data_IF_883164558583
#
_entry.id   IF_883164558583
#
_cell.length_a   1.000
_cell.length_b   1.000
_cell.length_c   1.000
_cell.angle_alpha   90.00
_cell.angle_beta   90.00
_cell.angle_gamma   90.00
#
_symmetry.space_group_name_H-M   'P 1'
#
loop_
_entity.id
_entity.type
_entity.pdbx_description
1 polymer ?
#
# COMPACT_ATOMS: atom_id res chain seq x y z
N UNK A 1 -0.14 -21.72 -0.82
CA UNK A 1 0.01 -20.03 -0.54
C UNK A 1 0.83 -19.46 0.50
N UNK A 2 1.49 -19.24 0.57
CA UNK A 2 1.63 -18.29 2.47
C UNK A 2 0.84 -17.21 2.22
N UNK A 3 -0.44 -17.44 3.62
CA UNK A 3 -1.47 -16.74 3.93
C UNK A 3 -0.93 -15.34 4.55
N UNK A 4 -1.28 -13.89 4.43
CA UNK A 4 -0.86 -13.01 4.43
C UNK A 4 -0.81 -13.04 6.31
N UNK A 5 -0.10 -12.84 7.22
CA UNK A 5 -0.62 -12.64 8.65
C UNK A 5 -1.48 -11.61 9.34
N UNK A 6 -1.87 -10.62 8.95
CA UNK A 6 -3.30 -10.62 9.37
C UNK A 6 -3.49 -10.30 7.59
N UNK A 7 -5.07 -9.65 7.84
CA UNK A 7 -5.48 -8.94 6.26
C UNK A 7 -5.44 -7.51 7.06
N UNK A 8 -5.34 -6.65 6.04
CA UNK A 8 -5.74 -5.00 6.49
C UNK A 8 -7.22 -4.74 6.35
N UNK A 9 -7.61 -4.23 6.83
CA UNK A 9 -9.17 -4.16 7.11
C UNK A 9 -9.82 -3.74 5.35
N UNK A 10 -8.68 -2.92 5.39
CA UNK A 10 -9.50 -2.24 3.86
C UNK A 10 -9.18 -2.86 2.86
N UNK A 11 -7.96 -4.08 2.43
CA UNK A 11 -7.68 -4.99 2.27
C UNK A 11 -8.94 -6.34 1.96
N UNK A 12 -9.04 -6.55 2.77
CA UNK A 12 -10.26 -7.48 3.59
C UNK A 12 -11.38 -6.85 2.46
N UNK A 13 -12.00 -5.51 2.67
CA UNK A 13 -12.81 -4.99 2.25
C UNK A 13 -13.11 -4.84 0.87
N UNK A 14 -11.88 -5.00 0.22
CA UNK A 14 -11.64 -4.54 -1.23
C UNK A 14 -11.52 -6.17 -2.17
N UNK A 15 -12.05 -7.55 -1.27
CA UNK A 15 -11.48 -8.61 -1.76
C UNK A 15 -12.90 -9.69 -1.54
N UNK A 16 -13.89 -9.08 -0.10
CA UNK A 16 -14.67 -9.70 -0.21
C UNK A 16 -16.13 -8.72 -0.61
N UNK A 17 -16.59 -9.76 -1.87
CA UNK A 17 -17.36 -8.68 -2.71
C UNK A 17 -19.23 -9.63 -2.53
N UNK A 18 -19.55 -10.49 -1.37
CA UNK A 18 -20.47 -11.21 -1.51
C UNK A 18 -20.85 -11.52 -0.03
N UNK A 19 -20.91 -10.79 0.89
CA UNK A 19 -21.26 -10.41 2.49
C UNK A 19 -22.78 -10.45 2.34
N UNK A 20 -23.54 -11.43 1.91
CA UNK A 20 -25.46 -11.36 2.06
C UNK A 20 -25.81 -12.11 3.04
N UNK A 21 -25.93 -11.80 4.34
CA UNK A 21 -26.21 -9.92 5.05
C UNK A 21 -24.26 -9.69 5.32
N UNK A 22 -24.52 -9.08 5.32
CA UNK A 22 -23.19 -8.00 5.85
C UNK A 22 -22.79 -8.47 7.36
N UNK A 23 -21.93 -8.86 7.43
CA UNK A 23 -21.60 -9.52 9.55
C UNK A 23 -20.71 -8.73 9.74
N UNK A 24 -20.68 -7.65 10.89
CA UNK A 24 -19.82 -6.56 11.35
C UNK A 24 -19.06 -7.04 12.28
N UNK A 25 -19.38 -8.25 12.92
CA UNK A 25 -18.21 -9.01 13.32
C UNK A 25 -17.35 -9.80 12.64
N UNK A 26 -17.27 -10.14 11.42
CA UNK A 26 -16.08 -10.17 10.76
C UNK A 26 -15.15 -9.20 10.42
N UNK A 27 -15.90 -7.84 10.26
CA UNK A 27 -15.17 -6.73 10.45
C UNK A 27 -14.30 -6.57 11.58
N UNK A 28 -15.59 -6.49 12.79
CA UNK A 28 -14.40 -6.42 13.95
C UNK A 28 -13.29 -7.62 14.28
N UNK A 29 -13.70 -8.59 14.13
CA UNK A 29 -12.29 -9.86 14.13
C UNK A 29 -10.88 -9.57 13.27
N UNK A 30 -11.19 -9.07 11.94
CA UNK A 30 -10.65 -8.48 10.93
C UNK A 30 -9.53 -7.09 11.46
N UNK A 31 -10.19 -6.40 12.26
CA UNK A 31 -9.52 -4.83 12.73
C UNK A 31 -8.88 -5.49 14.06
N UNK A 32 -9.11 -6.36 14.58
CA UNK A 32 -8.68 -6.76 16.35
C UNK A 32 -7.30 -7.62 15.90
N UNK A 33 -7.43 -8.46 14.79
CA UNK A 33 -6.46 -8.68 14.16
C UNK A 33 -5.22 -8.28 13.69
N UNK A 34 -5.57 -6.94 13.01
CA UNK A 34 -4.50 -5.95 12.92
C UNK A 34 -4.04 -5.25 13.60
N UNK A 35 -4.81 -4.97 14.65
CA UNK A 35 -4.89 -3.97 15.60
C UNK A 35 -3.40 -3.98 16.24
N UNK A 36 -2.76 -5.06 16.69
CA UNK A 36 -0.80 -4.77 16.72
C UNK A 36 -0.39 -3.73 15.82
N UNK A 37 -0.73 -4.15 14.60
CA UNK A 37 0.13 -3.21 13.71
C UNK A 37 -0.50 -2.11 13.87
N UNK A 38 -1.52 -1.43 14.00
CA UNK A 38 -2.20 -0.53 13.37
C UNK A 38 -1.89 0.71 15.11
N UNK A 39 -1.88 -0.46 16.42
CA UNK A 39 -1.54 0.49 17.62
C UNK A 39 -0.10 0.79 17.50
N UNK A 40 0.82 -0.18 16.89
CA UNK A 40 2.01 -0.04 16.97
C UNK A 40 2.64 1.26 15.98
N UNK A 41 1.93 1.32 15.03
CA UNK A 41 2.19 2.26 13.97
C UNK A 41 1.78 3.34 14.66
N UNK A 42 0.39 3.87 15.40
CA UNK A 42 -0.12 5.26 15.53
C UNK A 42 0.72 5.44 17.22
N UNK A 43 0.83 4.56 17.68
CA UNK A 43 2.11 4.87 18.90
C UNK A 43 3.76 5.20 18.44
N UNK A 44 4.10 5.06 17.22
CA UNK A 44 5.08 5.65 16.05
C UNK A 44 5.23 6.88 16.00
N UNK A 45 3.64 7.40 15.39
CA UNK A 45 3.04 8.70 14.64
C UNK A 45 2.94 9.91 16.24
N UNK A 46 1.92 9.16 17.41
CA UNK A 46 1.80 9.76 18.09
C UNK A 46 3.53 10.61 19.07
N UNK A 47 4.65 9.47 19.08
CA UNK A 47 5.77 10.01 19.41
C UNK A 47 6.62 10.86 18.51
N UNK A 48 6.00 11.17 17.33
CA UNK A 48 6.77 12.22 16.47
C UNK A 48 6.10 13.94 17.05
N UNK A 49 7.45 14.49 16.80
CA UNK A 49 7.14 16.15 17.06
C UNK A 49 6.69 16.42 15.89
N UNK A 50 5.92 17.81 16.38
CA UNK A 50 5.09 18.79 15.12
C UNK A 50 5.80 18.47 13.44
N UNK A 51 7.19 19.20 13.94
CA UNK A 51 7.77 18.96 12.66
C UNK A 51 8.45 17.48 12.11
N UNK A 52 8.26 16.60 13.14
CA UNK A 52 8.74 15.46 12.64
C UNK A 52 7.22 14.89 11.70
N UNK A 53 5.78 15.50 12.02
CA UNK A 53 5.05 14.97 11.49
C UNK A 53 4.79 15.71 10.13
N UNK A 54 5.37 17.04 10.03
CA UNK A 54 5.28 17.62 8.88
C UNK A 54 6.11 17.12 8.00
N UNK A 55 7.51 16.78 8.16
CA UNK A 55 8.34 15.89 7.22
C UNK A 55 7.56 15.15 6.66
N UNK A 56 7.43 13.91 7.42
CA UNK A 56 6.45 13.04 7.02
C UNK A 56 5.72 13.52 6.02
N UNK A 57 4.17 14.07 6.42
CA UNK A 57 3.59 14.70 5.44
C UNK A 57 4.00 15.11 3.59
N UNK A 58 5.06 15.76 4.24
CA UNK A 58 5.80 16.53 3.16
C UNK A 58 6.45 14.85 2.09
N UNK A 59 6.98 13.86 2.85
CA UNK A 59 7.42 12.82 1.88
C UNK A 59 6.45 12.00 1.69
N UNK A 60 5.02 12.18 2.09
CA UNK A 60 4.27 11.31 1.34
C UNK A 60 3.55 12.03 0.49
N UNK A 61 3.81 13.22 0.52
CA UNK A 61 3.14 14.01 -1.02
C UNK A 61 4.64 14.15 -1.89
N UNK A 62 5.32 13.92 -1.77
CA UNK A 62 6.52 13.55 -2.28
C UNK A 62 6.62 12.59 -3.39
N UNK A 63 6.86 11.04 -2.16
CA UNK A 63 6.23 9.86 -3.20
C UNK A 63 5.11 9.77 -4.17
N UNK A 64 3.56 10.58 -3.75
CA UNK A 64 2.90 10.84 -4.60
C UNK A 64 3.23 11.00 -6.16
N UNK A 65 3.68 12.51 -5.87
CA UNK A 65 3.98 13.55 -6.74
C UNK A 65 5.38 12.64 -7.79
N UNK A 66 6.03 11.54 -6.89
CA UNK A 66 7.04 10.62 -7.59
C UNK A 66 6.36 9.86 -8.68
N UNK A 67 5.24 8.93 -8.38
CA UNK A 67 4.96 8.03 -8.75
C UNK A 67 4.09 8.96 -10.30
N UNK A 68 3.54 10.16 -9.84
CA UNK A 68 2.70 11.06 -11.33
C UNK A 68 4.19 11.01 -12.28
N UNK A 69 5.33 11.02 -11.82
CA UNK A 69 6.55 11.48 -12.50
C UNK A 69 6.53 10.02 -13.21
N UNK A 70 6.87 9.05 -12.71
CA UNK A 70 6.75 7.86 -13.27
C UNK A 70 6.04 7.17 -14.49
N UNK A 71 4.11 7.62 -14.27
CA UNK A 71 3.66 7.98 -15.48
C UNK A 71 3.95 8.79 -16.54
N UNK A 72 4.70 9.87 -15.98
CA UNK A 72 4.80 11.00 -17.08
C UNK A 72 5.83 10.38 -18.07
N UNK A 73 6.74 9.97 -17.23
CA UNK A 73 8.06 9.19 -18.14
C UNK A 73 7.98 8.26 -19.23
N UNK A 74 7.01 7.45 -18.91
CA UNK A 74 6.58 6.32 -19.24
C UNK A 74 6.08 6.59 -20.91
N UNK A 75 4.94 7.55 -20.19
CA UNK A 75 3.86 8.76 -21.83
C UNK A 75 4.97 9.03 -22.38
N UNK A 76 6.04 9.76 -21.71
CA UNK A 76 7.14 10.77 -22.77
C UNK A 76 7.90 9.56 -23.96
N UNK A 77 8.35 8.21 -23.08
CA UNK A 77 9.67 7.96 -23.72
C UNK A 77 8.29 6.90 -24.73
N UNK A 78 7.35 6.62 -24.61
CA UNK A 78 6.36 6.06 -25.57
C UNK A 78 5.84 6.65 -26.94
N UNK A 79 5.78 8.35 -26.74
CA UNK A 79 5.27 9.18 -27.81
C UNK A 79 6.59 10.02 -28.71
N UNK A 80 7.72 10.24 -27.22
CA UNK A 80 9.01 10.73 -28.13
C UNK A 80 8.70 12.48 -27.91
N UNK A 81 7.67 12.84 -27.21
CA UNK A 81 7.21 14.60 -26.74
C UNK A 81 8.23 14.97 -26.30
N UNK A 82 9.38 14.56 -26.12
CA UNK A 82 10.54 15.54 -25.69
C UNK A 82 12.31 15.56 -26.38
N UNK A 83 12.30 16.41 -26.83
CA UNK A 83 13.31 16.84 -27.73
C UNK A 83 15.22 15.61 -27.44
N UNK A 84 15.89 15.38 -28.57
CA UNK A 84 17.00 14.48 -28.57
C UNK A 84 17.42 15.15 -27.47
N UNK A 85 18.43 16.54 -26.71
CA UNK A 85 19.07 17.16 -26.26
C UNK A 85 18.34 16.84 -24.96
N UNK A 86 17.44 16.49 -24.42
CA UNK A 86 16.86 16.80 -23.10
C UNK A 86 16.07 15.64 -22.73
N UNK A 87 15.98 14.34 -23.36
CA UNK A 87 16.28 12.83 -23.50
C UNK A 87 17.05 11.80 -22.46
N UNK A 88 18.10 12.34 -22.25
CA UNK A 88 18.83 11.47 -21.43
C UNK A 88 18.27 12.14 -19.40
N UNK A 89 18.40 13.71 -19.64
CA UNK A 89 18.46 14.36 -18.17
C UNK A 89 16.72 13.72 -17.75
N UNK A 90 16.18 13.67 -18.78
CA UNK A 90 14.61 13.20 -18.82
C UNK A 90 14.99 11.56 -18.71
N UNK A 91 15.36 10.97 -18.73
CA UNK A 91 14.93 9.17 -18.65
C UNK A 91 15.84 9.45 -16.99
N UNK A 92 16.50 9.89 -16.71
CA UNK A 92 17.82 9.93 -15.28
C UNK A 92 16.56 10.25 -14.00
N UNK A 93 16.09 11.37 -14.38
CA UNK A 93 15.09 12.42 -13.56
C UNK A 93 13.75 11.72 -12.93
N UNK A 94 13.17 10.91 -14.71
CA UNK A 94 12.14 9.73 -14.39
C UNK A 94 12.35 8.98 -13.80
N UNK A 95 13.54 8.17 -14.07
CA UNK A 95 14.31 6.91 -13.37
C UNK A 95 13.97 6.89 -11.47
N UNK A 96 14.85 8.34 -11.31
CA UNK A 96 15.31 8.43 -10.17
C UNK A 96 14.00 8.34 -8.97
N UNK A 97 12.97 9.53 -9.77
CA UNK A 97 11.95 10.15 -8.92
C UNK A 97 11.00 8.95 -9.42
N UNK A 98 10.77 7.97 -10.25
CA UNK A 98 10.04 6.51 -10.17
C UNK A 98 10.82 5.92 -8.54
N UNK A 99 12.17 5.78 -8.61
CA UNK A 99 12.70 4.93 -7.38
C UNK A 99 12.55 5.64 -6.03
N UNK A 100 12.01 6.89 -6.16
CA UNK A 100 11.39 7.81 -5.20
C UNK A 100 10.36 6.89 -4.56
N UNK A 101 9.71 6.68 -5.57
CA UNK A 101 7.88 6.78 -5.14
C UNK A 101 7.85 5.06 -4.45
N UNK A 102 8.73 4.17 -5.20
CA UNK A 102 8.89 2.62 -4.62
C UNK A 102 9.43 2.84 -3.30
N UNK A 103 10.86 3.38 -3.18
CA UNK A 103 11.11 3.51 -1.49
C UNK A 103 10.02 4.66 -0.55
N UNK A 104 9.30 5.20 -0.89
CA UNK A 104 8.47 5.98 -0.16
C UNK A 104 7.01 5.33 0.63
N UNK A 105 6.93 3.73 -0.17
CA UNK A 105 6.30 2.71 0.40
C UNK A 105 6.80 2.16 1.10
N UNK A 106 8.53 1.41 0.33
CA UNK A 106 9.31 0.57 0.93
C UNK A 106 9.07 0.45 2.24
N UNK A 107 10.27 1.91 2.12
CA UNK A 107 10.63 2.08 3.76
C UNK A 107 9.58 2.00 5.08
N UNK A 108 8.34 3.11 4.79
CA UNK A 108 7.34 2.33 5.48
C UNK A 108 7.19 1.40 6.26
N UNK A 109 6.94 0.45 5.18
CA UNK A 109 6.43 -0.98 5.34
C UNK A 109 7.68 -2.18 5.76
N UNK A 110 9.12 -1.96 5.82
CA UNK A 110 10.26 -2.31 6.02
C UNK A 110 10.66 -2.42 7.41
N UNK A 111 10.07 -0.84 8.08
CA UNK A 111 10.08 -0.86 9.38
C UNK A 111 9.34 -1.05 10.36
N UNK A 112 7.64 -1.70 9.94
CA UNK A 112 6.86 -2.28 10.12
C UNK A 112 7.13 -3.47 11.05
N UNK A 113 6.93 -3.60 12.57
CA UNK A 113 6.98 -5.04 13.33
C UNK A 113 6.70 -5.89 12.68
N UNK A 114 5.88 -5.91 11.95
CA UNK A 114 4.92 -6.98 11.26
C UNK A 114 5.02 -6.79 9.71
N UNK A 115 5.89 -7.30 9.25
CA UNK A 115 6.05 -6.90 7.97
C UNK A 115 4.99 -7.41 6.60
N UNK A 116 3.54 -7.08 6.37
CA UNK A 116 2.89 -7.71 5.77
C UNK A 116 2.71 -7.70 4.70
N UNK A 117 2.09 -8.47 3.96
CA UNK A 117 1.68 -8.22 2.81
C UNK A 117 1.08 -7.36 2.27
N UNK A 118 1.85 -6.28 1.61
CA UNK A 118 1.12 -4.88 1.16
C UNK A 118 0.49 -5.01 -0.50
N UNK A 119 -0.59 -4.76 -0.65
CA UNK A 119 -1.27 -5.32 -2.60
C UNK A 119 -0.34 -3.88 -3.30
N UNK A 120 -0.31 -2.76 -2.30
CA UNK A 120 -0.06 -1.14 -2.84
C UNK A 120 1.33 -1.35 -3.47
N UNK A 121 2.45 -1.43 -2.55
CA UNK A 121 3.54 -1.38 -2.74
C UNK A 121 4.11 -2.78 -3.80
N UNK A 122 3.53 -4.08 -3.73
CA UNK A 122 3.84 -4.90 -4.86
C UNK A 122 3.11 -3.96 -6.28
N UNK A 123 1.91 -3.82 -6.10
CA UNK A 123 1.60 -3.13 -7.09
C UNK A 123 2.28 -2.01 -8.15
N UNK A 124 2.70 -1.49 -6.95
CA UNK A 124 3.44 0.16 -7.59
C UNK A 124 4.44 -0.37 -7.91
N UNK A 125 5.61 -1.83 -7.39
CA UNK A 125 6.82 -2.04 -8.11
C UNK A 125 6.56 -2.89 -9.22
N UNK A 126 5.53 -3.78 -9.44
CA UNK A 126 5.20 -4.15 -10.76
C UNK A 126 4.67 -3.00 -11.84
N UNK A 127 4.03 -1.73 -11.81
CA UNK A 127 3.29 -0.88 -12.60
C UNK A 127 4.93 0.04 -13.31
N UNK A 128 5.91 -0.30 -11.97
CA UNK A 128 7.06 0.31 -12.55
C UNK A 128 8.23 -0.29 -13.12
N UNK A 129 8.31 -1.73 -12.61
CA UNK A 129 8.93 -2.16 -13.97
C UNK A 129 7.92 -2.20 -15.18
N UNK A 130 7.06 -2.64 -15.17
CA UNK A 130 6.34 -2.77 -16.65
C UNK A 130 6.79 -1.36 -17.45
N UNK A 131 6.44 -0.07 -16.67
CA UNK A 131 7.37 1.31 -17.19
C UNK A 131 8.38 1.07 -17.64
N UNK A 132 9.21 0.76 -16.81
CA UNK A 132 10.86 0.69 -17.18
C UNK A 132 10.64 -0.22 -18.13
N UNK A 133 10.16 -1.38 -18.39
CA UNK A 133 10.48 -2.31 -19.63
C UNK A 133 9.85 -1.70 -20.78
N UNK A 134 8.45 -1.09 -20.64
CA UNK A 134 8.08 -0.07 -21.96
C UNK A 134 8.69 1.02 -22.66
N UNK A 135 9.64 1.67 -21.48
CA UNK A 135 10.54 2.86 -21.60
C UNK A 135 12.03 2.42 -22.40
N UNK A 136 12.13 1.36 -21.85
CA UNK A 136 13.48 0.51 -22.30
C UNK A 136 13.15 0.35 -23.95
N UNK A 137 12.00 -0.53 -24.36
CA UNK A 137 11.61 -1.20 -25.61
C UNK A 137 11.61 0.30 -26.49
N UNK A 138 11.29 1.05 -26.17
CA UNK A 138 11.00 2.37 -26.39
C UNK A 138 11.89 2.87 -26.94
N UNK A 139 13.32 2.76 -25.94
CA UNK A 139 14.43 3.48 -26.43
C UNK A 139 15.49 2.85 -27.22
N UNK A 140 15.24 1.21 -27.24
CA UNK A 140 15.81 0.57 -28.23
C UNK A 140 15.37 0.48 -29.47
N UNK A 141 13.86 0.85 -29.91
CA UNK A 141 13.38 0.69 -31.47
C UNK A 141 14.23 1.90 -31.76
N UNK A 142 13.98 3.18 -30.98
CA UNK A 142 14.55 4.51 -31.53
C UNK A 142 15.76 4.95 -31.59
N UNK A 143 15.67 5.24 -33.01
CA UNK A 143 17.20 5.57 -33.26
C UNK A 143 18.00 7.10 -32.94
N UNK A 144 18.31 7.49 -31.88
CA UNK A 144 18.28 8.62 -31.44
C UNK A 144 20.02 8.84 -31.52
N UNK A 145 19.94 10.35 -32.41
CA UNK A 145 21.52 10.92 -32.80
C UNK A 145 22.31 11.60 -31.29
N UNK A 146 21.49 11.69 -30.57
CA UNK A 146 21.67 12.75 -29.23
C UNK A 146 22.13 11.72 -28.57
N UNK A 147 21.85 10.81 -27.95
CA UNK A 147 22.55 9.75 -27.01
C UNK A 147 22.49 8.09 -27.66
N UNK A 148 23.71 7.66 -27.00
CA UNK A 148 24.01 6.35 -27.59
C UNK A 148 22.82 5.45 -26.47
N UNK A 149 22.45 4.41 -27.32
CA UNK A 149 21.27 3.60 -26.67
C UNK A 149 21.52 2.79 -25.10
N UNK A 150 22.95 2.76 -25.20
CA UNK A 150 23.62 2.30 -23.83
C UNK A 150 23.20 3.45 -23.11
N UNK A 151 23.62 4.48 -23.31
CA UNK A 151 23.18 5.62 -22.24
C UNK A 151 21.99 5.83 -21.63
N UNK A 152 20.96 5.49 -22.58
CA UNK A 152 19.83 6.12 -22.42
C UNK A 152 18.92 4.37 -21.82
N UNK A 153 19.56 3.02 -21.94
CA UNK A 153 18.95 1.85 -21.73
C UNK A 153 19.56 1.58 -19.88
N UNK A 154 20.49 1.96 -19.38
CA UNK A 154 21.38 2.09 -18.17
C UNK A 154 20.22 2.76 -17.12
N UNK A 155 19.37 3.79 -17.12
CA UNK A 155 18.31 4.50 -15.82
C UNK A 155 17.35 3.45 -16.11
N UNK A 156 16.60 2.87 -17.14
CA UNK A 156 15.34 1.69 -17.33
C UNK A 156 16.21 0.34 -16.43
N UNK A 157 17.13 -0.54 -17.17
CA UNK A 157 17.48 -1.41 -16.24
C UNK A 157 17.79 -1.32 -14.85
N UNK A 158 18.60 -0.11 -14.67
CA UNK A 158 18.94 0.15 -13.26
C UNK A 158 17.30 0.34 -11.97
N UNK A 159 16.45 0.69 -12.60
CA UNK A 159 15.05 0.71 -12.41
C UNK A 159 14.13 -0.50 -11.90
N UNK A 160 14.27 -1.13 -13.06
CA UNK A 160 13.95 -2.54 -13.34
C UNK A 160 14.45 -3.28 -12.07
N UNK A 161 16.10 -3.16 -12.19
CA UNK A 161 16.40 -4.10 -11.27
C UNK A 161 16.26 -3.71 -9.61
N UNK A 162 15.87 -2.39 -9.07
CA UNK A 162 15.77 -1.61 -8.13
C UNK A 162 14.36 -1.93 -8.08
N UNK A 163 13.10 -2.43 -8.75
CA UNK A 163 11.61 -2.77 -8.67
C UNK A 163 11.59 -3.88 -8.35
N UNK A 164 11.95 -4.47 -9.03
CA UNK A 164 12.07 -6.12 -9.00
C UNK A 164 12.80 -6.82 -7.68
N UNK A 165 14.21 -5.66 -7.10
CA UNK A 165 14.40 -6.03 -5.92
C UNK A 165 13.88 -6.09 -4.72
N UNK A 166 12.84 -4.68 -4.76
CA UNK A 166 11.91 -4.28 -3.90
C UNK A 166 11.03 -5.43 -3.83
N UNK A 167 10.41 -6.15 -4.56
CA UNK A 167 9.31 -7.20 -5.40
C UNK A 167 10.20 -8.53 -4.02
N UNK A 168 11.14 -9.15 -4.58
CA UNK A 168 12.13 -9.79 -3.94
C UNK A 168 12.01 -9.54 -2.77
N UNK A 169 12.32 -8.47 -2.10
CA UNK A 169 12.49 -8.12 -0.43
C UNK A 169 11.37 -8.48 0.09
N UNK A 170 10.47 -7.81 -0.72
CA UNK A 170 9.00 -7.77 -0.07
C UNK A 170 8.39 -9.36 -0.02
N UNK A 171 8.93 -9.65 -0.77
CA UNK A 171 8.38 -11.57 -0.54
C UNK A 171 9.35 -12.54 0.48
N UNK A 172 10.49 -11.74 0.54
CA UNK A 172 11.66 -12.83 1.40
C UNK A 172 10.80 -12.04 2.77
N UNK A 173 11.08 -11.00 2.71
CA UNK A 173 10.88 -10.65 4.51
C UNK A 173 9.58 -10.50 5.50
N UNK A 174 8.86 -10.69 4.40
CA UNK A 174 7.38 -10.79 5.23
C UNK A 174 7.14 -11.77 6.17
N UNK A 175 6.32 -11.36 7.27
CA UNK A 175 6.19 -11.92 8.57
C UNK A 175 4.92 -13.40 7.71
N UNK A 176 5.04 -14.48 7.85
CA UNK A 176 4.28 -15.43 7.87
C UNK A 176 3.23 -16.24 8.86
N UNK A 177 3.98 -15.20 10.20
CA UNK A 177 2.65 -15.73 11.39
C UNK A 177 1.34 -14.78 11.12
N UNK A 178 0.82 -14.82 12.72
CA UNK A 178 0.13 -14.22 13.13
C UNK A 178 0.25 -12.99 13.53
N UNK A 179 0.08 -11.86 13.92
CA UNK A 179 0.59 -10.62 15.04
C UNK A 179 -0.20 -11.42 16.40
N UNK A 180 0.12 -10.65 17.27
CA UNK A 180 0.07 -11.20 18.63
C UNK A 180 -2.14 -10.73 18.60
N UNK A 181 -2.46 -11.37 19.81
CA UNK A 181 -3.41 -10.68 19.68
C UNK A 181 -3.65 -9.48 20.79
N UNK A 182 -4.62 -8.91 20.71
CA UNK A 182 -4.66 -7.23 21.79
C UNK A 182 -6.35 -7.88 22.52
N UNK A 183 -5.42 -7.30 23.67
CA UNK A 183 -7.08 -7.49 24.76
C UNK A 183 -7.56 -6.19 24.47
N UNK A 184 -9.15 -6.17 24.67
CA UNK A 184 -9.84 -5.24 23.54
C UNK A 184 -10.14 -4.34 25.73
N UNK A 185 -10.09 -5.29 26.38
CA UNK A 185 -10.37 -3.98 27.64
C UNK A 185 -8.97 -3.46 28.06
N UNK A 186 -7.76 -3.92 27.87
CA UNK A 186 -6.75 -3.62 28.05
C UNK A 186 -6.44 -1.87 27.48
N UNK A 187 -7.41 -1.85 26.27
CA UNK A 187 -7.32 -0.95 25.63
C UNK A 187 -7.24 1.10 26.02
N UNK A 188 -6.90 1.91 25.55
CA UNK A 188 -7.11 2.95 26.18
C UNK A 188 -8.45 3.38 25.44
N UNK A 189 -8.94 4.91 25.53
CA UNK A 189 -10.07 5.37 24.38
C UNK A 189 -9.46 5.86 23.35
N UNK A 190 -7.93 6.45 23.58
CA UNK A 190 -7.54 6.55 22.36
C UNK A 190 -6.78 5.51 21.24
N UNK A 191 -7.24 4.71 21.64
CA UNK A 191 -6.91 3.17 20.89
C UNK A 191 -7.63 2.40 20.35
N UNK A 192 -8.95 2.48 21.02
CA UNK A 192 -10.43 2.26 20.55
C UNK A 192 -10.32 3.05 19.50
N UNK A 193 -10.07 4.81 19.81
CA UNK A 193 -10.46 5.65 18.79
C UNK A 193 -9.40 5.09 17.09
N UNK A 194 -8.46 4.74 17.28
CA UNK A 194 -7.89 4.66 16.43
C UNK A 194 -7.86 3.06 15.46
N UNK A 195 -8.41 2.35 16.57
CA UNK A 195 -9.12 1.04 15.78
C UNK A 195 -10.81 1.54 14.93
N UNK A 196 -11.33 2.21 15.41
CA UNK A 196 -12.72 2.93 14.60
C UNK A 196 -11.89 3.66 13.81
N UNK A 197 -11.19 4.18 13.75
CA UNK A 197 -10.57 4.84 12.07
C UNK A 197 -10.26 3.42 11.16
N UNK A 198 -9.71 2.46 12.09
CA UNK A 198 -9.32 1.52 10.78
C UNK A 198 -10.47 0.71 10.01
N UNK A 199 -11.47 0.40 10.91
CA UNK A 199 -12.95 0.02 10.36
C UNK A 199 -13.82 1.29 9.79
N UNK A 200 -13.60 2.06 10.04
CA UNK A 200 -14.30 3.58 9.28
C UNK A 200 -14.22 3.64 8.04
N UNK A 201 -12.39 3.23 7.69
CA UNK A 201 -12.08 3.24 6.31
C UNK A 201 -12.72 2.26 5.42
N UNK A 202 -12.17 0.71 6.52
CA UNK A 202 -12.98 -0.59 5.56
C UNK A 202 -14.56 -0.26 5.65
N UNK A 203 -15.57 0.29 6.42
CA UNK A 203 -16.75 0.61 6.06
C UNK A 203 -16.38 1.48 4.76
N UNK A 204 -16.22 2.82 4.56
CA UNK A 204 -15.95 3.25 3.21
C UNK A 204 -15.99 2.48 2.17
N UNK A 205 -15.41 1.89 2.03
CA UNK A 205 -14.75 0.74 1.09
C UNK A 205 -15.99 0.13 0.78
N UNK A 206 -16.19 -0.37 1.66
CA UNK A 206 -17.72 -1.49 1.41
C UNK A 206 -19.02 -0.71 0.87
N UNK A 207 -19.02 0.35 1.92
CA UNK A 207 -20.35 1.19 1.15
C UNK A 207 -20.11 1.94 -0.13
N UNK A 208 -18.70 2.26 -0.50
CA UNK A 208 -18.79 2.37 -2.06
C UNK A 208 -18.40 1.24 -2.98
N UNK A 209 -19.23 0.00 -2.44
CA UNK A 209 -19.27 -1.05 -3.17
C UNK A 209 -20.46 -1.37 -3.28
N UNK A 210 -21.67 -1.11 -2.32
CA UNK A 210 -22.68 -1.28 -2.54
C UNK A 210 -23.03 -2.57 -1.53
N UNK A 211 -22.08 -2.85 -0.22
CA UNK A 211 -22.26 -3.72 0.62
C UNK A 211 -22.73 -3.31 2.10
N UNK A 212 -22.83 -2.40 2.18
CA UNK A 212 -23.09 -1.81 3.40
C UNK A 212 -24.21 -0.92 2.96
N UNK A 213 -25.47 -0.41 3.28
CA UNK A 213 -26.50 0.35 3.20
C UNK A 213 -26.15 1.45 3.88
N UNK A 214 -26.51 2.83 3.45
CA UNK A 214 -26.34 3.79 4.27
C UNK A 214 -26.48 4.12 5.40
N UNK A 215 -27.63 3.24 5.79
CA UNK A 215 -28.77 3.63 6.84
C UNK A 215 -28.06 2.69 8.42
N UNK A 216 -27.02 1.57 7.83
CA UNK A 216 -26.37 0.89 8.65
C UNK A 216 -24.99 1.02 9.04
N UNK A 217 -24.87 2.32 8.36
CA UNK A 217 -23.56 2.93 8.34
C UNK A 217 -23.05 3.19 9.85
N UNK A 218 -24.07 4.56 10.12
CA UNK A 218 -23.44 4.89 11.86
C UNK A 218 -23.90 3.82 13.04
N UNK A 219 -24.51 2.59 12.66
CA UNK A 219 -25.11 1.61 13.51
C UNK A 219 -23.52 0.77 13.82
N UNK A 220 -22.94 0.67 12.65
CA UNK A 220 -21.59 0.02 12.53
C UNK A 220 -20.61 0.46 12.83
N UNK A 221 -20.38 2.09 12.45
CA UNK A 221 -19.14 2.84 12.89
C UNK A 221 -19.16 2.69 14.31
N UNK A 222 -20.53 2.62 15.20
CA UNK A 222 -20.77 3.09 16.49
C UNK A 222 -20.34 1.41 17.59
N UNK A 223 -21.19 0.70 16.73
CA UNK A 223 -20.37 -0.63 16.82
C UNK A 223 -19.73 -1.21 18.27
N UNK A 224 -19.83 -1.71 19.24
CA UNK A 224 -18.27 -2.29 20.04
C UNK A 224 -17.48 -2.91 19.38
N UNK A 225 -16.34 -3.01 19.51
CA UNK A 225 -15.07 -4.22 19.95
C UNK A 225 -15.27 -5.42 19.87
N UNK A 226 -16.30 -5.86 21.19
CA UNK A 226 -16.69 -6.81 21.39
C UNK A 226 -16.55 -8.23 21.02
N UNK A 227 -15.95 -9.10 21.01
CA UNK A 227 -16.03 -10.37 20.62
C UNK A 227 -17.05 -11.38 21.15
N UNK A 228 -17.99 -10.70 22.48
CA UNK A 228 -18.44 -11.50 23.41
C UNK A 228 -20.08 -11.66 23.25
N UNK A 229 -20.24 -11.33 21.68
CA UNK A 229 -21.37 -12.36 21.25
C UNK A 229 -21.53 -13.38 21.04
N UNK A 230 -20.29 -13.96 20.25
CA UNK A 230 -20.41 -15.12 19.39
C UNK A 230 -19.98 -16.50 19.47
N UNK A 231 -19.73 -16.55 21.26
CA UNK A 231 -19.81 -18.20 21.29
C UNK A 231 -21.46 -18.92 21.27
N UNK A 232 -22.03 -18.26 20.88
CA UNK A 232 -23.68 -18.54 20.50
C UNK A 232 -24.35 -19.54 19.47
N UNK A 233 -23.58 -19.12 18.07
CA UNK A 233 -24.12 -19.68 17.07
C UNK A 233 -23.39 -20.42 15.86
N UNK A 234 -22.96 -21.59 16.35
CA UNK A 234 -22.61 -22.77 15.50
C UNK A 234 -22.38 -22.24 14.07
N UNK A 235 -20.85 -22.65 13.70
CA UNK A 235 -19.91 -22.88 12.44
C UNK A 235 -19.73 -24.23 13.03
N UNK A 236 -20.50 -25.19 13.30
CA UNK A 236 -20.49 -26.88 12.08
C UNK A 236 -19.93 -26.65 10.96
N UNK A 237 -18.61 -26.84 11.03
CA UNK A 237 -17.75 -27.53 9.69
C UNK A 237 -18.60 -28.27 8.57
N UNK A 238 -18.99 -28.59 7.78
CA UNK A 238 -18.08 -29.46 6.65
C UNK A 238 -16.49 -29.16 6.29
#
# INVERSE_FOLDING_TARGET
MPKAAAVQPSEWATIHDSFTPFDIGALNRVVLDYAHVELTLAGRWYRRTALGRAVAAAGFAFTILSLCAAVALGLIMLTGAVDNAALLPVAWAGAGLSACAILGFFVPWALTPYRQWDRTLNGIAVMIVVIAALSLGAALVRRWEAASNAALAVPFILLAAFAVGVIVVHARLRATGKPPAVDVASLSPSDIAILRKARQRALKILRHRNVVAYKDFDGYDNAPFDTAGDAGTAYRSP
#
